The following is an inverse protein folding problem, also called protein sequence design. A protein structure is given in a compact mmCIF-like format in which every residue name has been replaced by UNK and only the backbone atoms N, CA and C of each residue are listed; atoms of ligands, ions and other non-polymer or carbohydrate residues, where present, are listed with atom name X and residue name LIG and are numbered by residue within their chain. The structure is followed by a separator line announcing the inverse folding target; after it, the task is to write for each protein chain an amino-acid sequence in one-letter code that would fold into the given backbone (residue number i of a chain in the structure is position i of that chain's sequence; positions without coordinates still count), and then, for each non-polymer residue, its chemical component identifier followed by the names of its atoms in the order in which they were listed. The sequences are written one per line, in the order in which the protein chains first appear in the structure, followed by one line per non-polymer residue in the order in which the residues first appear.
data_IF_863271621114
#
_entry.id   IF_863271621114
#
_cell.length_a   1.000
_cell.length_b   1.000
_cell.length_c   1.000
_cell.angle_alpha   90.00
_cell.angle_beta   90.00
_cell.angle_gamma   90.00
#
_symmetry.space_group_name_H-M   'P 1'
#
loop_
_entity.id
_entity.type
_entity.pdbx_description
1 polymer ?
#
# COMPACT_ATOMS: atom_id res chain seq x y z
N UNK A 1 10.62 5.24 -14.19
CA UNK A 1 9.68 4.56 -14.82
C UNK A 1 10.34 3.28 -13.86
N UNK A 2 10.00 2.96 -12.67
CA UNK A 2 10.48 2.36 -11.74
C UNK A 2 9.37 1.62 -11.05
N UNK A 3 9.49 -0.01 -10.94
CA UNK A 3 8.19 -0.65 -10.61
C UNK A 3 8.60 -1.17 -9.46
N UNK A 4 7.91 -1.72 -8.27
CA UNK A 4 8.71 -2.46 -7.33
C UNK A 4 8.11 -2.86 -6.20
N UNK A 5 8.01 -3.93 -5.87
CA UNK A 5 7.49 -4.77 -4.66
C UNK A 5 8.55 -5.06 -2.76
N UNK A 6 7.84 -5.73 -1.96
CA UNK A 6 7.71 -5.56 -0.19
C UNK A 6 7.29 -7.03 -0.24
N UNK A 7 8.48 -7.77 0.87
CA UNK A 7 7.96 -9.02 1.50
C UNK A 7 8.18 -8.93 2.55
N UNK A 8 7.56 -9.60 3.88
CA UNK A 8 7.58 -9.61 5.16
C UNK A 8 7.38 -11.01 6.11
N UNK A 9 8.18 -11.05 6.81
CA UNK A 9 8.15 -12.66 7.11
C UNK A 9 8.16 -12.90 8.78
N UNK A 10 7.45 -13.53 9.48
CA UNK A 10 7.61 -13.79 10.66
C UNK A 10 6.91 -15.00 10.88
N UNK A 11 7.16 -16.43 11.45
CA UNK A 11 6.96 -17.46 11.44
C UNK A 11 5.34 -17.94 12.63
N UNK A 12 4.94 -19.26 11.79
CA UNK A 12 4.67 -20.25 13.18
C UNK A 12 4.16 -21.50 12.90
N UNK A 13 4.33 -22.88 13.58
CA UNK A 13 4.14 -24.30 13.24
C UNK A 13 2.86 -24.65 12.58
N UNK A 14 3.16 -25.83 12.44
CA UNK A 14 2.17 -26.56 11.58
C UNK A 14 1.10 -27.45 12.38
N UNK A 15 -0.23 -27.96 11.96
CA UNK A 15 -0.48 -29.61 12.18
C UNK A 15 -1.59 -28.98 10.97
N UNK A 16 -1.79 -30.51 10.52
CA UNK A 16 -2.83 -31.38 9.95
C UNK A 16 -3.45 -31.12 8.68
N UNK A 17 -3.46 -32.11 8.33
CA UNK A 17 -4.12 -32.33 6.43
C UNK A 17 -5.28 -32.87 6.87
N UNK A 18 -6.55 -32.17 5.88
CA UNK A 18 -7.64 -33.39 5.43
C UNK A 18 -8.45 -32.88 4.42
N UNK A 19 -8.17 -33.39 3.09
CA UNK A 19 -8.66 -33.31 1.52
C UNK A 19 -10.29 -33.01 1.51
N UNK A 20 -10.50 -31.71 0.70
CA UNK A 20 -11.58 -32.32 0.07
C UNK A 20 -11.40 -31.01 -0.81
N UNK A 21 -12.97 -31.39 -1.67
CA UNK A 21 -13.28 -30.58 -3.49
C UNK A 21 -12.53 -29.28 -3.23
N UNK A 22 -12.03 -28.67 -4.24
CA UNK A 22 -12.02 -26.70 -4.34
C UNK A 22 -13.83 -25.96 -4.88
N UNK A 23 -14.43 -26.21 -3.64
CA UNK A 23 -14.89 -25.16 -3.62
C UNK A 23 -13.86 -23.95 -3.56
N UNK A 24 -14.02 -23.00 -4.98
CA UNK A 24 -13.24 -21.47 -4.80
C UNK A 24 -14.55 -20.58 -3.34
N UNK A 25 -13.89 -20.99 -2.22
CA UNK A 25 -14.48 -20.39 -1.18
C UNK A 25 -14.14 -18.80 -1.34
N UNK A 26 -15.07 -18.30 -1.66
CA UNK A 26 -15.40 -16.88 -1.52
C UNK A 26 -14.75 -16.06 -0.26
N UNK A 27 -13.36 -16.48 0.38
CA UNK A 27 -12.68 -16.27 1.66
C UNK A 27 -13.25 -14.77 1.72
N UNK A 28 -14.15 -14.60 2.90
CA UNK A 28 -14.57 -13.77 3.44
C UNK A 28 -13.37 -13.25 4.34
N UNK A 29 -12.82 -11.92 4.27
CA UNK A 29 -11.90 -11.12 5.20
C UNK A 29 -12.05 -11.90 6.93
N UNK A 30 -11.19 -11.93 7.33
CA UNK A 30 -11.22 -11.84 8.77
C UNK A 30 -11.60 -10.72 9.65
N UNK A 31 -12.58 -10.76 10.19
CA UNK A 31 -13.52 -9.89 11.29
C UNK A 31 -12.70 -9.05 11.55
N UNK A 32 -11.03 -9.08 11.48
CA UNK A 32 -9.78 -8.49 12.24
C UNK A 32 -9.27 -9.33 12.44
N UNK A 33 -7.89 -7.98 11.86
CA UNK A 33 -6.33 -8.82 12.10
C UNK A 33 -5.15 -8.30 11.62
N UNK A 34 -3.78 -8.43 11.17
CA UNK A 34 -3.12 -8.12 11.00
C UNK A 34 -2.41 -8.73 9.49
N UNK A 35 -2.23 -7.74 8.50
CA UNK A 35 -1.54 -8.63 7.36
C UNK A 35 -0.45 -7.48 6.85
N UNK A 36 0.21 -8.19 5.87
CA UNK A 36 1.20 -7.25 5.25
C UNK A 36 1.45 -7.53 3.71
N UNK A 37 1.76 -6.14 2.97
CA UNK A 37 1.41 -6.56 1.50
C UNK A 37 2.54 -5.31 0.68
N UNK A 38 2.96 -5.24 -0.47
CA UNK A 38 3.40 -4.44 -1.15
C UNK A 38 2.46 -3.77 -1.84
N UNK A 39 2.86 -2.41 -2.53
CA UNK A 39 2.90 -2.12 -3.82
C UNK A 39 3.50 -1.60 -4.67
N UNK A 40 4.08 -1.70 -5.64
CA UNK A 40 5.00 -1.72 -6.50
C UNK A 40 5.01 -0.35 -7.76
N UNK A 41 4.78 1.05 -7.31
CA UNK A 41 4.39 1.71 -7.39
C UNK A 41 5.29 2.17 -8.64
N UNK A 42 5.06 2.69 -9.85
CA UNK A 42 5.13 3.70 -10.95
C UNK A 42 4.82 5.28 -10.77
N UNK A 43 5.21 5.84 -10.92
CA UNK A 43 4.75 7.77 -10.12
C UNK A 43 4.96 7.86 -11.30
N UNK A 44 4.01 8.93 -12.12
CA UNK A 44 3.89 9.88 -13.47
C UNK A 44 3.59 10.84 -12.74
N UNK A 45 4.50 12.31 -12.98
CA UNK A 45 3.57 13.45 -13.06
C UNK A 45 2.97 13.73 -14.01
N UNK A 46 1.64 14.49 -13.36
CA UNK A 46 0.52 14.69 -13.94
C UNK A 46 0.27 16.59 -14.66
N UNK A 47 0.43 17.16 -13.15
CA UNK A 47 0.61 18.73 -13.72
C UNK A 47 1.79 19.28 -12.30
N UNK A 48 2.31 20.25 -12.72
CA UNK A 48 3.24 20.92 -11.89
C UNK A 48 2.98 22.34 -11.88
N UNK A 49 2.69 22.91 -10.56
CA UNK A 49 3.27 24.32 -10.25
C UNK A 49 4.72 24.56 -9.13
N UNK A 50 5.42 25.42 -10.03
CA UNK A 50 6.95 25.24 -9.81
C UNK A 50 6.84 27.02 -9.60
N UNK A 51 7.15 27.75 -8.35
CA UNK A 51 7.13 29.22 -7.84
C UNK A 51 8.92 29.28 -7.58
N UNK A 52 9.42 29.88 -8.33
CA UNK A 52 10.77 29.69 -8.01
C UNK A 52 11.11 30.27 -6.62
N UNK A 53 12.18 30.11 -5.55
CA UNK A 53 12.57 30.43 -4.31
C UNK A 53 11.18 30.57 -3.36
N UNK A 54 10.06 30.12 -4.01
CA UNK A 54 9.03 29.66 -2.74
C UNK A 54 8.17 28.28 -2.77
N UNK A 55 8.57 27.58 -3.84
CA UNK A 55 7.85 26.35 -3.64
C UNK A 55 7.33 25.25 -4.51
N UNK A 56 7.21 24.33 -4.85
CA UNK A 56 6.69 23.33 -5.84
C UNK A 56 5.60 22.17 -5.30
N UNK A 57 4.59 22.05 -6.16
CA UNK A 57 3.65 20.82 -6.33
C UNK A 57 3.76 20.19 -7.36
N UNK A 58 3.82 19.17 -7.11
CA UNK A 58 3.12 18.24 -8.39
C UNK A 58 2.23 17.16 -8.22
N UNK A 59 1.09 17.08 -9.32
CA UNK A 59 0.00 16.30 -8.99
C UNK A 59 0.96 15.04 -9.77
N UNK A 60 0.52 13.74 -9.06
CA UNK A 60 1.40 12.55 -9.24
C UNK A 60 -0.05 11.47 -9.32
N UNK A 61 0.05 10.83 -10.57
CA UNK A 61 -0.35 9.53 -10.80
C UNK A 61 0.46 8.21 -10.35
N UNK A 62 0.01 7.30 -9.44
CA UNK A 62 1.38 6.22 -8.68
C UNK A 62 0.17 5.23 -9.77
N UNK A 63 0.41 4.30 -10.20
CA UNK A 63 0.44 2.68 -10.71
C UNK A 63 1.31 1.83 -9.89
N UNK A 64 0.28 0.71 -10.06
CA UNK A 64 1.23 -0.77 -9.44
C UNK A 64 0.97 -2.37 -9.18
N UNK A 65 1.10 -2.88 -9.48
CA UNK A 65 0.79 -4.22 -8.31
C UNK A 65 1.05 -4.29 -7.11
N UNK A 66 -0.13 -4.51 -6.16
CA UNK A 66 0.12 -5.31 -4.94
C UNK A 66 0.35 -6.79 -4.64
N UNK A 67 0.94 -7.04 -3.57
CA UNK A 67 1.47 -8.71 -3.04
C UNK A 67 1.18 -9.03 -2.22
N UNK A 68 0.67 -9.95 -1.39
CA UNK A 68 0.74 -10.32 0.13
C UNK A 68 1.65 -10.72 -0.02
N UNK A 69 2.44 -10.14 1.26
CA UNK A 69 4.08 -10.95 1.80
C UNK A 69 3.97 -11.89 1.97
N UNK A 70 2.86 -12.99 2.75
CA UNK A 70 2.96 -14.32 2.76
C UNK A 70 2.37 -14.90 1.83
N UNK A 71 1.59 -14.14 0.93
CA UNK A 71 1.31 -15.20 -0.30
C UNK A 71 -0.01 -14.98 0.05
N UNK A 72 -0.46 -14.59 1.11
CA UNK A 72 -2.27 -15.22 1.31
C UNK A 72 -2.77 -14.26 -0.06
N UNK A 73 -4.22 -14.96 0.02
CA UNK A 73 -5.28 -14.28 -1.00
C UNK A 73 -5.66 -12.71 -0.73
N UNK A 74 -5.95 -12.63 0.64
CA UNK A 74 -6.47 -11.22 1.00
C UNK A 74 -5.48 -9.97 0.72
N UNK A 75 -5.79 -9.07 -0.07
CA UNK A 75 -4.72 -8.13 -0.04
C UNK A 75 -3.30 -8.81 -1.30
N UNK A 76 -3.64 -9.79 -2.32
CA UNK A 76 -2.58 -10.67 -3.30
C UNK A 76 -2.97 -9.64 -4.61
N UNK A 77 -2.29 -10.10 -5.69
CA UNK A 77 -2.58 -9.27 -7.20
C UNK A 77 -3.27 -8.29 -7.20
N UNK A 78 -3.36 -7.53 -6.10
CA UNK A 78 -4.50 -5.89 -6.23
C UNK A 78 -3.52 -5.06 -7.70
N UNK A 79 -4.28 -4.65 -8.03
CA UNK A 79 -3.94 -3.48 -8.69
C UNK A 79 -4.04 -1.94 -7.98
N UNK A 80 -2.96 -1.19 -7.94
CA UNK A 80 -3.26 -0.47 -7.21
C UNK A 80 -3.32 1.17 -8.32
N UNK A 81 -3.90 2.06 -7.90
CA UNK A 81 -3.98 3.46 -8.56
C UNK A 81 -4.54 4.40 -6.98
N UNK A 82 -3.26 5.00 -7.79
CA UNK A 82 -3.50 5.95 -6.86
C UNK A 82 -3.41 7.82 -7.66
N UNK A 83 -4.03 8.69 -6.66
CA UNK A 83 -3.63 10.40 -7.24
C UNK A 83 -3.29 10.96 -6.09
N UNK A 84 -2.07 11.79 -5.87
CA UNK A 84 -1.49 12.25 -4.97
C UNK A 84 -0.73 13.82 -5.48
N UNK A 85 -0.16 14.33 -4.43
CA UNK A 85 0.48 15.45 -4.39
C UNK A 85 1.55 15.32 -3.96
N UNK A 86 2.84 15.62 -4.75
CA UNK A 86 4.15 15.88 -3.62
C UNK A 86 3.96 17.49 -3.53
N UNK A 87 4.64 17.78 -2.60
CA UNK A 87 4.53 19.34 -2.22
C UNK A 87 5.96 18.88 -1.68
N UNK A 88 6.64 20.93 -1.95
CA UNK A 88 8.24 20.99 -1.41
C UNK A 88 8.09 22.69 -1.31
N UNK A 89 8.21 22.86 -0.26
CA UNK A 89 7.86 24.70 0.49
C UNK A 89 8.50 24.55 2.12
N UNK A 90 8.96 25.26 1.83
CA UNK A 90 9.72 26.23 3.54
C UNK A 90 10.56 25.02 3.76
N UNK A 91 11.32 24.34 3.02
CA UNK A 91 12.58 23.55 3.96
C UNK A 91 11.52 21.89 4.17
N UNK A 92 10.37 22.13 3.71
CA UNK A 92 9.39 20.99 4.22
C UNK A 92 9.55 20.09 2.79
N UNK A 93 9.33 18.65 2.36
CA UNK A 93 8.74 17.72 1.59
C UNK A 93 7.67 16.84 2.07
N UNK A 94 6.89 16.88 1.05
CA UNK A 94 5.69 15.50 1.74
C UNK A 94 5.05 15.03 0.35
N UNK A 95 3.81 13.79 0.40
CA UNK A 95 3.52 13.86 -0.31
C UNK A 95 2.23 13.16 0.59
N UNK A 96 0.93 13.70 0.19
CA UNK A 96 -0.34 13.23 0.54
C UNK A 96 -1.38 12.58 -0.30
N UNK A 97 -2.26 11.20 -0.32
CA UNK A 97 -2.74 10.92 -1.55
C UNK A 97 -3.87 9.84 -1.30
N UNK A 98 -4.31 9.18 -2.39
CA UNK A 98 -5.92 8.49 -2.14
C UNK A 98 -5.40 7.40 -3.05
N UNK A 99 -5.73 5.78 -2.69
CA UNK A 99 -5.53 5.26 -3.74
C UNK A 99 -6.83 4.30 -3.68
N UNK A 100 -6.90 3.47 -4.96
CA UNK A 100 -7.93 2.42 -5.21
C UNK A 100 -6.75 1.60 -5.65
N UNK A 101 -7.17 0.02 -4.28
CA UNK A 101 -6.64 -1.45 -4.52
C UNK A 101 -7.36 -2.09 -5.07
N UNK A 102 -7.27 -2.73 -6.34
CA UNK A 102 -8.92 -3.33 -7.23
C UNK A 102 -8.02 -4.82 -7.44
N UNK A 103 -8.88 -5.78 -6.69
CA UNK A 103 -8.74 -7.15 -7.37
C UNK A 103 -9.07 -7.84 -8.24
N UNK A 104 -8.76 -9.06 -8.51
CA UNK A 104 -8.92 -9.76 -9.69
C UNK A 104 -10.47 -10.58 -9.76
N UNK A 105 -11.17 -10.05 -8.56
CA UNK A 105 -12.95 -10.11 -9.00
C UNK A 105 -13.48 -9.07 -8.77
N UNK A 106 -12.66 -7.46 -8.82
CA UNK A 106 -12.96 -6.36 -9.42
C UNK A 106 -13.64 -5.73 -8.27
N UNK A 107 -13.59 -6.27 -6.79
CA UNK A 107 -13.31 -6.46 -5.27
C UNK A 107 -12.56 -4.37 -5.06
N UNK A 108 -12.81 -3.72 -4.23
CA UNK A 108 -11.58 -2.26 -4.43
C UNK A 108 -11.94 -2.27 -2.82
N UNK A 109 -10.44 -2.10 -2.35
CA UNK A 109 -10.10 -1.21 -1.04
C UNK A 109 -9.84 0.06 -1.59
N UNK A 110 -10.23 0.73 -0.49
CA UNK A 110 -10.11 2.74 -0.78
C UNK A 110 -9.31 3.32 0.06
N UNK A 111 -8.07 3.79 0.32
CA UNK A 111 -7.17 4.24 1.12
C UNK A 111 -6.52 5.49 1.23
N UNK A 112 -6.08 6.29 1.91
CA UNK A 112 -5.18 6.95 2.16
C UNK A 112 -3.89 7.48 2.19
N UNK A 113 -2.95 7.81 2.09
CA UNK A 113 -2.15 8.15 2.61
C UNK A 113 -1.64 9.52 3.14
N UNK A 114 -0.16 9.87 4.04
CA UNK A 114 -0.03 10.98 4.65
C UNK A 114 1.81 10.72 4.81
N UNK A 115 2.88 11.15 4.35
CA UNK A 115 4.06 11.07 4.53
C UNK A 115 4.49 11.86 5.77
N UNK A 116 3.54 12.71 5.90
CA UNK A 116 3.87 13.62 7.20
C UNK A 116 3.17 12.50 8.72
N UNK A 117 2.23 12.03 8.39
CA UNK A 117 1.49 11.49 9.66
C UNK A 117 2.91 9.79 9.88
N UNK A 118 3.64 10.04 11.04
CA UNK A 118 4.57 9.31 11.36
C UNK A 118 4.35 8.20 12.74
N UNK A 119 4.23 7.00 12.68
CA UNK A 119 4.53 6.05 13.92
C UNK A 119 5.70 5.90 14.16
N UNK A 120 5.91 6.88 15.17
CA UNK A 120 6.75 7.06 16.44
C UNK A 120 7.50 5.32 17.20
N UNK A 121 6.41 4.93 17.19
CA UNK A 121 6.81 3.71 17.84
C UNK A 121 7.29 2.62 16.81
N UNK A 122 7.09 2.82 15.46
CA UNK A 122 7.63 2.07 14.39
C UNK A 122 8.86 2.90 14.02
N UNK A 123 9.94 2.38 14.15
CA UNK A 123 11.14 3.36 13.18
C UNK A 123 11.31 2.97 12.39
N UNK A 124 11.12 2.00 11.61
CA UNK A 124 11.29 1.76 10.40
C UNK A 124 10.62 1.81 9.42
N UNK A 125 9.81 1.90 10.03
CA UNK A 125 8.36 2.24 9.14
C UNK A 125 8.04 3.81 9.23
N UNK A 126 9.09 4.71 8.83
CA UNK A 126 9.24 6.04 8.80
C UNK A 126 9.02 7.07 7.47
N UNK A 127 8.59 6.44 6.73
CA UNK A 127 7.99 7.51 5.21
C UNK A 127 6.53 7.83 5.44
N UNK A 128 5.47 7.30 6.42
CA UNK A 128 4.22 7.62 6.19
C UNK A 128 3.34 6.56 7.28
N UNK A 129 1.83 7.31 6.90
CA UNK A 129 0.94 6.27 7.32
C UNK A 129 -0.26 5.94 6.44
N UNK A 130 -0.61 4.66 6.26
CA UNK A 130 -1.75 4.20 5.13
C UNK A 130 -2.62 3.85 5.81
N UNK A 131 -3.99 4.52 5.58
CA UNK A 131 -5.20 4.29 6.21
C UNK A 131 -6.19 3.33 5.40
N UNK A 132 -6.61 2.49 5.60
CA UNK A 132 -7.44 2.01 4.72
C UNK A 132 -9.18 2.25 5.52
N UNK A 133 -9.68 3.46 4.54
CA UNK A 133 -11.07 4.00 4.97
C UNK A 133 -12.83 3.13 4.73
N UNK A 134 -12.64 1.71 3.67
CA UNK A 134 -13.73 1.12 3.33
C UNK A 134 -13.22 0.21 2.26
N UNK A 135 -14.20 -0.50 1.40
CA UNK A 135 -14.26 -1.05 0.31
C UNK A 135 -15.42 -1.78 -0.18
N UNK A 136 -15.46 -2.64 -0.93
CA UNK A 136 -16.47 -3.05 -2.00
C UNK A 136 -16.34 -4.10 -2.01
N UNK A 137 -17.48 -5.11 -2.14
CA UNK A 137 -17.71 -6.83 -2.53
C UNK A 137 -16.79 -7.34 -1.17
N UNK A 138 -16.39 -8.16 -1.11
CA UNK A 138 -15.64 -8.98 0.12
C UNK A 138 -15.00 -7.82 0.92
N UNK A 139 -13.98 -6.89 0.45
CA UNK A 139 -13.91 -5.80 1.57
C UNK A 139 -14.90 -4.91 2.47
N UNK A 140 -16.15 -5.29 1.94
CA UNK A 140 -17.25 -3.87 2.48
C UNK A 140 -16.76 -4.30 4.51
N UNK A 141 -16.76 -2.78 4.52
CA UNK A 141 -16.67 -2.70 6.07
C UNK A 141 -14.90 -2.43 6.51
N UNK A 142 -14.09 -3.07 5.24
CA UNK A 142 -12.63 -2.78 5.77
C UNK A 142 -12.27 -1.52 6.68
N UNK A 143 -11.38 -1.58 7.55
CA UNK A 143 -10.67 -0.39 7.82
C UNK A 143 -9.43 -0.21 8.60
N UNK A 144 -8.46 0.26 8.66
CA UNK A 144 -6.92 0.05 9.23
C UNK A 144 -6.27 1.15 8.84
N UNK A 145 -5.50 1.34 9.69
CA UNK A 145 -3.86 2.22 9.40
C UNK A 145 -2.98 1.69 10.10
N UNK A 146 -1.83 1.50 9.15
CA UNK A 146 -0.43 1.42 9.30
C UNK A 146 0.24 1.90 8.18
N UNK A 147 1.40 2.28 9.52
CA UNK A 147 3.00 3.04 9.00
C UNK A 147 3.28 1.83 7.97
N UNK A 148 3.90 2.86 6.56
CA UNK A 148 4.92 2.25 5.83
C UNK A 148 6.64 2.98 5.28
N UNK A 149 7.08 1.95 5.10
CA UNK A 149 8.56 2.44 5.14
C UNK A 149 8.44 2.76 3.12
N UNK A 150 9.17 4.02 3.15
CA UNK A 150 9.75 3.36 1.80
C UNK A 150 11.12 3.06 1.33
N UNK A 151 10.81 1.50 0.26
CA UNK A 151 12.47 1.35 0.42
C UNK A 151 12.76 1.85 -1.17
N UNK A 152 13.94 2.15 -1.29
CA UNK A 152 14.78 2.43 -2.51
C UNK A 152 15.03 1.20 -3.09
N UNK A 153 15.59 1.21 -4.54
CA UNK A 153 16.02 -0.02 -5.25
C UNK A 153 17.23 -0.57 -4.59
N UNK A 154 17.81 0.54 -3.92
CA UNK A 154 19.47 0.04 -3.42
C UNK A 154 19.11 -0.17 -2.20
N UNK A 155 18.20 0.14 -1.21
CA UNK A 155 18.29 -1.04 -0.20
C UNK A 155 17.44 -2.45 -0.21
N UNK A 156 17.12 -2.76 -1.36
CA UNK A 156 16.39 -4.16 -1.61
C UNK A 156 16.99 -4.98 -1.85
N UNK A 157 18.34 -4.88 -2.54
CA UNK A 157 19.10 -5.68 -2.52
C UNK A 157 20.21 -6.16 -1.15
N UNK A 158 19.83 -5.74 -0.17
CA UNK A 158 20.49 -6.22 1.27
C UNK A 158 19.96 -7.03 1.91
N UNK A 159 18.48 -7.58 1.70
CA UNK A 159 18.06 -8.01 2.23
C UNK A 159 17.84 -9.88 1.34
#
# INVERSE_FOLDING_TARGET
MVNKSLILIMASAAVGALSSVPVQAVETPPNSGTTSYTTHFVFVPKSTVDIPGVGKAVALEATGPTENTKGDSFLNDMKAKCEAVSIETAGKKWIDGACALTDVDGDVVFSTFDTRDLDKTQPKMDCGTHIITGGTGKYRGITGKEPFACINKDDARAI
#
